data_IF_293492153248
#
_entry.id   IF_293492153248
#
_cell.length_a   1.000
_cell.length_b   1.000
_cell.length_c   1.000
_cell.angle_alpha   90.00
_cell.angle_beta   90.00
_cell.angle_gamma   90.00
#
_symmetry.space_group_name_H-M   'P 1'
#
loop_
_entity.id
_entity.type
_entity.pdbx_description
1 polymer ?
#
# COMPACT_ATOMS: atom_id res chain seq x y z
N UNK A 1 -2.57 23.03 -0.14
CA UNK A 1 -1.63 22.29 0.68
C UNK A 1 -2.20 21.17 0.96
N UNK A 2 -2.25 19.67 0.21
CA UNK A 2 -2.90 18.50 0.24
C UNK A 2 -2.68 18.11 1.66
N UNK A 3 -3.29 18.21 2.57
CA UNK A 3 -3.60 17.09 4.02
C UNK A 3 -3.31 16.04 3.43
N UNK A 4 -2.08 15.46 4.22
CA UNK A 4 -1.89 13.91 3.74
C UNK A 4 -3.04 13.30 4.90
N UNK A 5 -3.66 12.21 3.74
CA UNK A 5 -4.87 11.32 4.36
C UNK A 5 -4.07 10.93 6.04
N UNK A 6 -4.27 11.28 6.64
CA UNK A 6 -3.70 10.30 8.10
C UNK A 6 -4.23 8.41 7.98
N UNK A 7 -3.00 7.77 8.75
CA UNK A 7 -3.29 6.83 8.74
C UNK A 7 -4.59 6.15 9.20
N UNK A 8 -5.26 6.39 10.56
CA UNK A 8 -6.33 6.28 11.05
C UNK A 8 -7.31 6.37 9.81
N UNK A 9 -7.57 7.56 9.49
CA UNK A 9 -8.46 7.98 8.52
C UNK A 9 -8.59 6.81 6.68
N UNK A 10 -7.12 6.31 6.73
CA UNK A 10 -7.66 5.35 5.82
C UNK A 10 -8.35 3.91 6.62
N UNK A 11 -7.60 3.25 7.66
CA UNK A 11 -8.10 2.51 7.93
C UNK A 11 -9.52 2.26 7.91
N UNK A 12 -10.29 3.32 8.03
CA UNK A 12 -11.66 3.65 8.62
C UNK A 12 -12.76 3.72 7.06
N UNK A 13 -11.99 3.84 5.94
CA UNK A 13 -12.11 3.79 4.38
C UNK A 13 -12.39 2.55 4.15
N UNK A 14 -11.23 1.24 4.90
CA UNK A 14 -11.50 -0.22 3.92
C UNK A 14 -12.55 -0.66 4.78
N UNK A 15 -13.70 -1.25 3.83
CA UNK A 15 -14.39 -2.52 3.98
C UNK A 15 -14.09 -3.57 2.95
N UNK A 16 -14.87 -4.60 3.87
CA UNK A 16 -14.90 -5.62 3.29
C UNK A 16 -16.13 -6.28 2.06
N UNK A 17 -15.77 -6.52 0.97
CA UNK A 17 -17.02 -6.77 -0.04
C UNK A 17 -16.46 -8.24 -0.69
N UNK A 18 -17.89 -9.18 -0.71
CA UNK A 18 -17.11 -10.30 -0.97
C UNK A 18 -15.83 -11.16 -0.55
N UNK A 19 -15.57 -10.90 0.69
CA UNK A 19 -14.66 -11.38 1.65
C UNK A 19 -13.06 -10.56 0.99
N UNK A 20 -13.17 -9.43 -0.30
CA UNK A 20 -12.39 -8.77 -0.15
C UNK A 20 -12.11 -7.20 0.66
N UNK A 21 -11.15 -7.11 0.90
CA UNK A 21 -10.86 -5.30 1.46
C UNK A 21 -10.56 -4.54 0.34
N UNK A 22 -11.30 -3.73 0.26
CA UNK A 22 -11.84 -3.08 -1.44
C UNK A 22 -12.05 -1.06 -0.49
N UNK A 23 -11.73 -0.14 -1.13
CA UNK A 23 -11.92 1.04 -1.07
C UNK A 23 -13.24 1.33 -2.29
N UNK A 24 -13.67 2.45 -1.85
CA UNK A 24 -14.99 2.72 -2.94
C UNK A 24 -14.14 3.72 -3.72
N UNK A 25 -14.46 4.18 -5.09
CA UNK A 25 -14.17 4.77 -6.33
C UNK A 25 -13.96 6.44 -5.53
N UNK A 26 -14.82 6.98 -4.20
CA UNK A 26 -14.84 7.90 -3.68
C UNK A 26 -13.89 8.33 -2.99
N UNK A 27 -13.25 6.97 -2.23
CA UNK A 27 -12.74 7.01 -1.06
C UNK A 27 -10.63 6.96 -1.61
N UNK A 28 -11.02 6.05 -2.89
CA UNK A 28 -9.80 6.15 -3.52
C UNK A 28 -9.49 7.54 -4.41
N UNK A 29 -10.31 8.29 -5.11
CA UNK A 29 -10.33 9.66 -5.41
C UNK A 29 -10.26 10.58 -4.31
N UNK A 30 -10.55 10.35 -2.87
CA UNK A 30 -9.97 11.20 -1.94
C UNK A 30 -8.10 10.71 -1.86
N UNK A 31 -8.16 9.50 -1.55
CA UNK A 31 -6.53 9.30 -1.31
C UNK A 31 -5.57 9.93 -2.47
N UNK A 32 -5.94 9.99 -3.92
CA UNK A 32 -5.03 10.26 -4.87
C UNK A 32 -5.14 11.87 -4.70
N UNK A 33 -6.10 12.39 -4.25
CA UNK A 33 -6.66 14.16 -4.84
C UNK A 33 -7.14 14.36 -6.19
N UNK A 34 -8.20 13.47 -6.55
CA UNK A 34 -8.38 13.81 -8.01
C UNK A 34 -10.34 13.42 -7.78
N UNK A 35 -10.96 13.42 -8.90
CA UNK A 35 -12.67 13.68 -8.85
C UNK A 35 -12.42 12.05 -8.90
N UNK A 36 -13.75 11.52 -8.33
CA UNK A 36 -14.60 10.12 -8.96
C UNK A 36 -14.67 9.67 -10.44
N UNK A 37 -15.05 10.62 -10.91
CA UNK A 37 -15.07 10.48 -12.39
C UNK A 37 -13.66 9.96 -12.81
N UNK A 38 -13.04 10.74 -12.39
CA UNK A 38 -11.32 10.69 -12.91
C UNK A 38 -11.02 9.51 -12.90
N UNK A 39 -10.85 8.67 -11.46
CA UNK A 39 -10.98 7.06 -11.21
C UNK A 39 -11.28 6.75 -12.55
N UNK A 40 -12.71 6.28 -12.19
CA UNK A 40 -13.69 6.08 -13.23
C UNK A 40 -13.13 5.27 -14.41
N UNK A 41 -13.21 7.08 -15.53
CA UNK A 41 -12.63 7.29 -16.57
C UNK A 41 -11.15 6.62 -16.75
N UNK A 42 -10.24 6.76 -16.03
CA UNK A 42 -8.61 6.17 -16.04
C UNK A 42 -8.78 4.39 -16.17
N UNK A 43 -10.49 3.70 -15.54
CA UNK A 43 -9.87 2.40 -15.26
C UNK A 43 -10.50 2.16 -16.76
N UNK A 44 -11.74 2.90 -17.17
CA UNK A 44 -12.28 2.60 -18.61
C UNK A 44 -11.33 2.39 -19.96
N UNK A 45 -10.36 3.93 -19.66
CA UNK A 45 -9.72 3.57 -20.58
C UNK A 45 -8.83 2.77 -20.48
N UNK A 46 -7.98 1.76 -19.62
CA UNK A 46 -7.14 0.99 -20.08
C UNK A 46 -7.79 -0.16 -19.12
N UNK A 47 -8.34 -0.95 -19.66
CA UNK A 47 -8.88 -2.34 -19.28
C UNK A 47 -8.00 -3.58 -19.26
N UNK A 48 -7.24 -3.31 -19.99
CA UNK A 48 -5.91 -4.41 -19.98
C UNK A 48 -4.99 -3.92 -18.73
N UNK A 49 -4.69 -3.00 -18.11
CA UNK A 49 -4.53 -2.86 -16.44
C UNK A 49 -5.38 -3.36 -15.44
N UNK A 50 -6.19 -3.71 -15.41
CA UNK A 50 -7.78 -3.81 -14.61
C UNK A 50 -7.87 -5.48 -15.00
N UNK A 51 -7.23 -6.79 -14.51
CA UNK A 51 -8.20 -7.69 -14.87
C UNK A 51 -9.20 -8.24 -13.56
N UNK A 52 -9.35 -9.42 -14.11
CA UNK A 52 -10.78 -10.32 -13.04
C UNK A 52 -9.70 -9.95 -11.53
N UNK A 53 -11.00 -9.43 -10.41
CA UNK A 53 -10.52 -9.59 -9.00
C UNK A 53 -9.49 -8.29 -8.78
N UNK A 54 -9.58 -7.28 -9.97
CA UNK A 54 -8.98 -6.10 -9.78
C UNK A 54 -10.28 -5.07 -9.30
N UNK A 55 -11.04 -5.23 -9.70
CA UNK A 55 -12.17 -3.90 -9.11
C UNK A 55 -13.45 -4.67 -9.18
N UNK A 56 -14.38 -4.40 -8.30
CA UNK A 56 -15.64 -5.31 -7.75
C UNK A 56 -16.61 -4.01 -8.23
N UNK A 57 -17.81 -4.45 -9.33
CA UNK A 57 -18.95 -3.82 -9.64
C UNK A 57 -19.88 -4.21 -8.07
N UNK A 58 -20.21 -3.12 -7.52
CA UNK A 58 -21.32 -3.36 -6.73
C UNK A 58 -22.71 -3.36 -7.29
N UNK A 59 -23.55 -4.65 -6.91
CA UNK A 59 -24.66 -5.04 -7.19
C UNK A 59 -25.71 -4.16 -6.40
N UNK A 60 -27.02 -3.65 -6.63
CA UNK A 60 -28.12 -2.83 -6.01
C UNK A 60 -28.09 -3.13 -4.45
N UNK A 61 -28.19 -4.34 -4.76
CA UNK A 61 -27.82 -4.90 -2.55
C UNK A 61 -27.05 -4.56 -2.31
N UNK A 62 -25.91 -5.06 -2.83
CA UNK A 62 -24.75 -4.82 -1.96
C UNK A 62 -24.63 -3.34 -1.62
N UNK A 63 -24.87 -2.44 -2.45
CA UNK A 63 -24.87 -0.81 -2.46
C UNK A 63 -25.55 -0.31 -1.66
N UNK A 64 -27.20 -1.00 -1.40
CA UNK A 64 -28.40 -0.93 -0.26
C UNK A 64 -27.84 -1.22 1.08
N UNK A 65 -27.31 -2.69 1.21
CA UNK A 65 -26.18 -2.73 2.60
C UNK A 65 -25.44 -1.75 2.55
N UNK A 66 -24.48 -1.60 1.93
CA UNK A 66 -23.20 -0.53 2.04
C UNK A 66 -23.62 0.62 2.84
N UNK A 67 -24.75 1.45 2.10
CA UNK A 67 -25.52 2.52 2.69
C UNK A 67 -26.12 2.31 3.85
N UNK A 68 -26.72 1.40 4.90
CA UNK A 68 -27.85 1.05 5.98
C UNK A 68 -26.31 0.73 6.77
N UNK A 69 -24.98 0.01 6.52
CA UNK A 69 -24.27 -0.05 7.44
C UNK A 69 -22.80 1.06 7.56
N UNK A 70 -22.86 2.09 6.89
CA UNK A 70 -22.12 3.18 6.92
C UNK A 70 -22.23 4.26 6.44
N UNK A 71 -22.70 5.20 7.41
CA UNK A 71 -23.52 6.49 7.55
C UNK A 71 -22.96 7.36 6.11
N UNK A 72 -21.82 7.25 6.26
CA UNK A 72 -20.84 8.49 5.10
C UNK A 72 -21.57 8.23 3.82
N UNK A 73 -21.68 7.36 3.18
CA UNK A 73 -22.25 6.20 2.33
C UNK A 73 -23.84 7.08 1.69
N UNK A 74 -24.46 7.66 2.66
CA UNK A 74 -25.75 8.06 2.28
C UNK A 74 -26.56 8.67 1.25
N UNK A 75 -24.92 9.61 0.69
CA UNK A 75 -25.36 10.34 -0.59
C UNK A 75 -25.28 9.26 -1.76
N UNK A 76 -25.29 7.90 -1.69
CA UNK A 76 -25.13 6.97 -2.79
C UNK A 76 -27.00 6.17 -2.55
N UNK A 77 -27.41 6.54 -1.04
CA UNK A 77 -29.15 6.10 -1.12
C UNK A 77 -29.61 6.24 -2.61
N UNK A 78 -29.35 7.44 -3.43
CA UNK A 78 -30.33 7.87 -4.00
C UNK A 78 -30.07 8.05 -5.63
N UNK A 79 -28.37 7.67 -5.23
CA UNK A 79 -27.98 7.53 -7.10
C UNK A 79 -28.50 6.41 -7.68
N UNK A 80 -28.41 6.99 -9.42
CA UNK A 80 -28.80 5.79 -9.89
C UNK A 80 -27.45 4.97 -10.56
N UNK A 81 -26.73 5.31 -10.08
CA UNK A 81 -25.30 4.79 -10.37
C UNK A 81 -24.68 3.84 -9.22
N UNK A 82 -23.99 1.94 -9.66
CA UNK A 82 -23.64 1.91 -8.73
C UNK A 82 -22.14 1.97 -8.29
N UNK A 83 -21.37 2.43 -7.34
CA UNK A 83 -20.08 2.72 -7.11
C UNK A 83 -19.29 1.21 -7.41
N UNK A 84 -18.12 1.59 -7.69
CA UNK A 84 -17.11 0.60 -8.13
C UNK A 84 -16.24 0.90 -6.80
N UNK A 85 -15.83 -0.42 -6.39
CA UNK A 85 -15.37 -0.74 -5.32
C UNK A 85 -13.57 -1.65 -5.91
N UNK A 86 -12.57 -1.13 -5.31
CA UNK A 86 -11.24 -1.07 -6.04
C UNK A 86 -10.44 -1.97 -4.96
N UNK A 87 -9.84 -2.99 -5.08
CA UNK A 87 -8.73 -3.56 -4.34
C UNK A 87 -7.34 -3.09 -4.44
N UNK A 88 -6.56 -3.21 -3.42
CA UNK A 88 -5.21 -2.68 -3.16
C UNK A 88 -4.30 -3.30 -4.54
N UNK A 89 -4.79 -3.60 -5.39
CA UNK A 89 -4.22 -3.95 -6.35
C UNK A 89 -4.60 -3.08 -7.76
N UNK A 90 -5.71 -2.50 -7.45
CA UNK A 90 -6.05 -1.82 -8.13
C UNK A 90 -5.81 -0.06 -8.02
N UNK A 91 -5.36 0.36 -6.96
CA UNK A 91 -4.98 0.92 -6.07
C UNK A 91 -3.36 1.58 -6.72
N UNK A 92 -2.66 0.44 -7.17
CA UNK A 92 -1.16 0.55 -7.37
C UNK A 92 -1.50 0.52 -8.94
N UNK A 93 -2.07 -0.22 -9.94
CA UNK A 93 -2.52 0.14 -11.37
C UNK A 93 -2.93 1.46 -10.83
N UNK A 94 -3.88 2.16 -10.26
CA UNK A 94 -4.38 4.05 -10.70
C UNK A 94 -3.05 4.64 -10.47
N UNK A 95 -2.52 4.52 -9.24
CA UNK A 95 -0.72 5.07 -9.41
C UNK A 95 0.00 5.03 -10.31
N UNK A 96 -0.47 4.19 -11.48
CA UNK A 96 0.78 4.43 -12.82
C UNK A 96 -0.07 4.86 -13.92
N UNK A 97 -1.66 5.16 -13.88
CA UNK A 97 -2.45 6.15 -15.13
C UNK A 97 -2.50 7.37 -14.32
N UNK A 98 -2.82 7.58 -12.93
CA UNK A 98 -3.34 9.00 -12.37
C UNK A 98 -2.11 9.78 -12.57
N UNK A 99 -2.25 11.16 -13.00
CA UNK A 99 -1.56 12.13 -12.72
C UNK A 99 -1.16 13.30 -11.65
N UNK A 100 -1.57 12.48 -10.42
CA UNK A 100 -1.45 13.41 -8.93
C UNK A 100 -0.90 13.65 -8.81
N UNK A 101 -0.24 14.08 -8.01
CA UNK A 101 1.52 14.05 -6.79
C UNK A 101 1.11 13.06 -6.05
N UNK A 102 0.48 12.83 -5.81
CA UNK A 102 0.05 11.39 -4.73
C UNK A 102 0.23 10.18 -5.66
N UNK A 103 -0.43 9.93 -6.76
CA UNK A 103 -0.05 9.21 -7.41
C UNK A 103 1.34 8.83 -7.93
N UNK A 104 1.61 10.26 -8.70
CA UNK A 104 3.54 10.12 -9.14
C UNK A 104 4.36 9.98 -7.42
N UNK A 105 3.76 10.25 -6.33
CA UNK A 105 4.71 9.65 -5.14
C UNK A 105 4.46 8.38 -5.21
N UNK A 106 3.42 7.70 -4.92
CA UNK A 106 3.09 6.80 -4.83
C UNK A 106 3.75 5.70 -5.38
N UNK A 107 3.59 5.54 -7.25
CA UNK A 107 4.88 5.17 -8.22
C UNK A 107 6.24 5.37 -7.83
N UNK A 108 6.51 5.61 -7.51
CA UNK A 108 7.54 6.30 -7.05
C UNK A 108 8.03 5.10 -6.11
N UNK A 109 8.03 5.55 -4.99
CA UNK A 109 8.01 4.61 -3.40
C UNK A 109 7.87 2.97 -3.69
N UNK A 110 6.80 3.02 -4.56
CA UNK A 110 6.69 1.54 -4.73
C UNK A 110 8.02 0.97 -5.70
N UNK A 111 8.03 2.11 -6.94
CA UNK A 111 9.37 1.23 -7.91
C UNK A 111 10.89 1.47 -6.89
N UNK A 112 11.03 2.39 -6.20
CA UNK A 112 12.53 2.30 -5.35
C UNK A 112 12.07 1.01 -3.90
N UNK A 113 11.11 0.96 -3.53
CA UNK A 113 11.00 0.05 -2.58
C UNK A 113 11.07 -1.98 -3.10
N UNK A 114 10.62 -2.12 -4.21
CA UNK A 114 10.80 -3.08 -5.28
C UNK A 114 12.28 -3.23 -5.26
N UNK A 115 13.01 -2.31 -6.14
CA UNK A 115 14.47 -2.21 -6.47
C UNK A 115 15.00 -2.46 -5.22
N UNK A 116 15.09 -2.19 -4.02
CA UNK A 116 15.66 -2.56 -2.71
C UNK A 116 15.34 -3.82 -2.43
N UNK A 117 13.84 -4.14 -2.43
CA UNK A 117 13.57 -5.96 -2.16
C UNK A 117 14.69 -6.93 -3.28
N UNK A 118 15.07 -6.49 -4.57
CA UNK A 118 16.01 -7.19 -5.81
C UNK A 118 16.99 -7.37 -4.75
N UNK A 119 17.65 -5.88 -4.94
CA UNK A 119 18.90 -5.73 -4.25
C UNK A 119 19.13 -6.56 -3.00
N UNK A 120 18.78 -6.74 -2.07
CA UNK A 120 18.79 -7.97 -0.92
C UNK A 120 18.35 -9.18 -1.18
N UNK A 121 17.52 -9.38 -2.04
CA UNK A 121 17.66 -10.84 -2.26
C UNK A 121 18.80 -11.07 -3.60
N UNK A 122 19.48 -10.23 -4.17
CA UNK A 122 20.85 -10.41 -4.47
C UNK A 122 21.98 -10.45 -3.50
N UNK A 123 21.67 -9.68 -2.78
CA UNK A 123 22.87 -10.14 -1.52
C UNK A 123 22.77 -11.30 -0.70
N UNK A 124 21.88 -11.69 -0.51
CA UNK A 124 21.36 -13.00 0.30
C UNK A 124 21.48 -14.27 -0.38
N UNK A 125 21.55 -13.95 -1.87
CA UNK A 125 21.93 -15.08 -3.10
C UNK A 125 23.24 -15.19 -2.64
N UNK A 126 23.92 -13.82 -3.37
CA UNK A 126 25.92 -13.79 -2.79
C UNK A 126 25.80 -14.66 -1.32
N UNK A 127 25.95 -13.96 -0.34
CA UNK A 127 25.91 -14.26 1.06
C UNK A 127 25.32 -16.34 1.31
N UNK A 128 24.76 -16.44 0.40
CA UNK A 128 24.91 -18.45 0.32
C UNK A 128 26.19 -18.67 -0.11
N UNK A 129 26.77 -18.28 -0.88
CA UNK A 129 27.97 -19.05 -1.97
C UNK A 129 29.61 -18.56 -1.65
N UNK A 130 29.59 -16.92 -1.10
CA UNK A 130 30.51 -16.16 -0.57
C UNK A 130 31.36 -16.87 0.54
N UNK A 131 32.56 -17.25 0.43
CA UNK A 131 33.36 -17.49 1.79
C UNK A 131 34.25 -17.05 2.28
N UNK A 132 34.59 -15.82 1.53
CA UNK A 132 35.65 -14.34 1.77
C UNK A 132 34.78 -13.63 3.17
N UNK A 133 35.56 -13.64 4.33
CA UNK A 133 34.87 -12.87 5.18
C UNK A 133 34.82 -11.57 4.85
N UNK A 134 35.58 -10.96 4.37
CA UNK A 134 35.42 -9.62 4.63
C UNK A 134 34.28 -8.93 3.48
N UNK A 135 34.13 -9.39 2.55
CA UNK A 135 32.84 -9.66 1.58
C UNK A 135 31.72 -9.91 1.92
N UNK A 136 31.78 -11.07 3.02
CA UNK A 136 30.74 -11.42 3.25
C UNK A 136 29.84 -10.01 4.90
N UNK A 137 30.76 -9.86 5.26
CA UNK A 137 30.40 -8.67 6.54
C UNK A 137 30.14 -7.99 5.42
N UNK A 138 30.75 -7.12 4.34
CA UNK A 138 30.29 -5.90 3.94
C UNK A 138 28.52 -6.03 3.00
N UNK A 139 28.57 -6.80 2.59
CA UNK A 139 26.88 -7.37 2.19
C UNK A 139 26.16 -7.52 3.10
N UNK A 140 26.58 -8.43 4.44
CA UNK A 140 25.79 -8.65 5.53
C UNK A 140 25.14 -6.82 5.95
N UNK A 141 26.01 -5.82 5.86
CA UNK A 141 25.97 -4.79 6.89
C UNK A 141 24.90 -3.94 5.49
N UNK A 142 25.42 -4.16 3.64
CA UNK A 142 24.65 -3.63 3.28
C UNK A 142 23.13 -4.04 3.20
N UNK A 143 23.05 -4.80 3.22
CA UNK A 143 21.76 -5.92 3.40
C UNK A 143 20.95 -5.35 4.89
N UNK A 144 21.30 -5.27 5.80
CA UNK A 144 20.98 -4.66 6.88
C UNK A 144 20.19 -3.51 6.77
N UNK A 145 20.76 -2.65 6.33
CA UNK A 145 20.54 -1.36 5.54
C UNK A 145 19.49 -1.47 4.61
N UNK A 146 19.42 -2.27 3.85
CA UNK A 146 18.26 -2.27 3.16
C UNK A 146 17.23 -2.48 3.90
N UNK A 147 16.84 -3.27 4.80
CA UNK A 147 15.89 -3.80 5.57
C UNK A 147 15.37 -2.46 6.31
N UNK A 148 16.72 -1.89 6.63
CA UNK A 148 16.42 -0.58 7.43
C UNK A 148 15.56 0.30 6.83
N UNK A 149 15.78 0.41 5.35
CA UNK A 149 15.16 1.39 4.57
C UNK A 149 13.59 0.76 4.31
N UNK A 150 13.67 -0.58 4.20
CA UNK A 150 12.25 -0.77 3.47
C UNK A 150 11.41 -0.92 4.60
N UNK A 151 11.66 -1.37 5.73
CA UNK A 151 10.94 -1.41 7.25
C UNK A 151 10.45 -0.01 7.88
N UNK A 152 11.55 0.96 7.63
CA UNK A 152 11.25 2.42 8.71
C UNK A 152 10.38 3.31 7.81
N UNK A 153 10.24 3.31 6.71
CA UNK A 153 8.96 4.37 5.63
C UNK A 153 7.48 3.83 6.64
N UNK A 154 7.34 3.03 7.11
CA UNK A 154 5.76 2.69 7.76
C UNK A 154 5.65 2.80 9.14
N UNK A 155 6.58 2.02 9.90
CA UNK A 155 6.84 1.72 11.60
C UNK A 155 6.23 3.18 12.39
N UNK A 156 5.34 3.21 12.03
CA UNK A 156 3.98 4.52 13.45
C UNK A 156 4.14 3.26 14.40
N UNK A 157 4.92 4.15 15.85
CA UNK A 157 5.54 3.03 16.81
C UNK A 157 4.39 3.65 17.71
N UNK A 158 3.47 2.92 18.33
CA UNK A 158 2.97 3.19 19.65
C UNK A 158 4.03 3.26 21.04
N UNK A 159 3.85 3.87 21.89
CA UNK A 159 4.48 3.49 23.39
C UNK A 159 5.37 2.44 23.37
N UNK A 160 4.91 1.30 23.05
CA UNK A 160 5.83 0.29 22.64
C UNK A 160 6.75 -0.08 22.01
N UNK A 161 8.08 -0.66 22.45
CA UNK A 161 8.95 -0.90 21.27
C UNK A 161 8.56 -2.56 20.97
N UNK A 162 9.49 -1.78 19.52
CA UNK A 162 8.55 -3.12 18.41
C UNK A 162 9.75 -3.93 18.14
N UNK A 163 10.05 -4.78 18.30
CA UNK A 163 11.06 -5.24 17.93
C UNK A 163 10.54 -6.71 16.40
N UNK A 164 11.62 -6.60 15.42
CA UNK A 164 11.08 -7.49 14.28
C UNK A 164 12.57 -8.65 14.25
N UNK A 165 12.07 -9.72 13.91
CA UNK A 165 13.51 -10.67 13.91
C UNK A 165 12.73 -11.35 12.56
N UNK A 166 13.93 -11.30 11.15
CA UNK A 166 13.68 -11.84 10.11
C UNK A 166 14.66 -12.88 10.32
N UNK A 167 14.26 -14.35 9.77
CA UNK A 167 15.15 -14.86 9.42
C UNK A 167 15.13 -15.30 7.83
N UNK A 168 16.22 -14.58 7.43
CA UNK A 168 16.15 -15.45 5.91
C UNK A 168 17.90 -16.56 6.06
N UNK A 169 17.55 -17.56 5.11
CA UNK A 169 17.92 -18.79 5.03
C UNK A 169 19.64 -18.91 5.81
N UNK A 170 20.37 -17.97 5.37
CA UNK A 170 21.90 -17.27 5.80
C UNK A 170 21.89 -15.76 6.65
N UNK A 171 21.05 -15.27 6.74
CA UNK A 171 20.49 -13.99 7.30
C UNK A 171 19.64 -13.94 8.46
N UNK A 172 19.93 -13.54 9.80
CA UNK A 172 19.27 -13.14 10.78
C UNK A 172 19.06 -11.77 10.81
N UNK A 173 18.04 -11.14 10.67
CA UNK A 173 17.41 -9.63 10.65
C UNK A 173 16.92 -9.24 12.12
N UNK A 174 17.59 -8.78 13.00
CA UNK A 174 16.97 -7.96 13.93
C UNK A 174 16.60 -6.53 14.17
N UNK A 175 15.68 -5.47 13.83
CA UNK A 175 15.88 -4.44 14.26
C UNK A 175 14.41 -4.05 15.29
N UNK A 176 15.11 -3.09 16.19
CA UNK A 176 13.99 -2.42 17.19
C UNK A 176 14.04 -1.19 17.11
N UNK A 177 12.81 -0.87 17.33
CA UNK A 177 12.49 0.75 17.25
C UNK A 177 12.56 1.07 18.86
N UNK A 178 13.01 2.20 19.01
CA UNK A 178 12.86 2.75 20.39
C UNK A 178 12.54 4.14 20.18
N UNK A 179 11.37 5.00 20.86
CA UNK A 179 11.00 6.18 21.10
C UNK A 179 11.83 6.80 22.15
N UNK A 180 12.59 7.85 22.08
CA UNK A 180 13.28 8.63 22.93
C UNK A 180 12.28 9.56 23.20
N UNK A 181 11.77 9.41 24.37
CA UNK A 181 10.88 10.43 25.46
C UNK A 181 11.67 12.01 25.42
N UNK A 182 11.17 12.26 23.87
CA UNK A 182 11.52 14.07 24.35
C UNK A 182 10.64 14.40 25.50
N UNK A 183 11.06 15.23 26.23
CA UNK A 183 10.41 15.93 27.24
C UNK A 183 9.86 17.19 26.54
#
# INVERSE_FOLDING_TARGET
MSDMVKIENLKNMIIEIRGQDVLLDSDVAHIYGVETRDINKAVANNPDKFPSGYIVELSKTEKTELVENFHRFEKLKHSTVNPKAFTEKSLYMLATILKSPVATRATISIIETFTKIRELSRSVKELSTIRDKAHQKALMQRSGELIAEILDEDLQTSDAETSIELNFAVLKFKHTVKKKRTK
#
